data_IF_420348470707
#
_entry.id   IF_420348470707
#
_cell.length_a   1.000
_cell.length_b   1.000
_cell.length_c   1.000
_cell.angle_alpha   90.00
_cell.angle_beta   90.00
_cell.angle_gamma   90.00
#
_symmetry.space_group_name_H-M   'P 1'
#
loop_
_entity.id
_entity.type
_entity.pdbx_description
1 polymer ?
#
# COMPACT_ATOMS: atom_id res chain seq x y z
N UNK A 1 -43.45 20.85 15.40
CA UNK A 1 -42.61 19.70 15.35
C UNK A 1 -41.57 19.54 14.13
N UNK A 2 -40.37 19.54 13.90
CA UNK A 2 -39.14 20.12 13.49
C UNK A 2 -38.58 19.50 12.41
N UNK A 3 -39.18 20.65 11.44
CA UNK A 3 -38.37 20.61 9.50
C UNK A 3 -36.99 20.31 9.78
N UNK A 4 -36.66 21.35 10.42
CA UNK A 4 -34.93 21.35 10.15
C UNK A 4 -34.07 20.47 10.52
N UNK A 5 -34.38 19.42 10.95
CA UNK A 5 -33.36 18.03 11.92
C UNK A 5 -33.53 17.25 10.38
N UNK A 6 -33.76 17.05 9.51
CA UNK A 6 -33.94 16.51 8.08
C UNK A 6 -32.71 16.90 7.33
N UNK A 7 -32.97 18.25 7.29
CA UNK A 7 -32.01 18.53 6.15
C UNK A 7 -30.37 18.45 6.52
N UNK A 8 -30.22 18.48 7.52
CA UNK A 8 -28.73 18.43 7.83
C UNK A 8 -28.36 17.11 8.45
N UNK A 9 -29.37 16.28 8.06
CA UNK A 9 -28.86 14.84 8.30
C UNK A 9 -28.36 13.89 6.37
N UNK A 10 -29.09 14.96 5.43
CA UNK A 10 -28.92 15.06 4.27
C UNK A 10 -27.40 15.45 3.80
N UNK A 11 -26.62 16.77 4.35
CA UNK A 11 -25.65 17.05 3.77
C UNK A 11 -24.74 15.82 4.41
N UNK A 12 -24.82 15.52 5.16
CA UNK A 12 -23.45 14.80 6.48
C UNK A 12 -23.51 13.05 5.14
N UNK A 13 -24.69 12.69 4.91
CA UNK A 13 -24.49 11.62 3.83
C UNK A 13 -23.94 11.69 2.41
N UNK A 14 -23.57 13.23 2.19
CA UNK A 14 -23.24 13.23 0.84
C UNK A 14 -22.25 13.58 0.52
N UNK A 15 -21.47 14.06 1.72
CA UNK A 15 -19.53 13.28 2.00
C UNK A 15 -18.95 12.36 2.08
N UNK A 16 -19.42 11.41 1.73
CA UNK A 16 -18.83 10.38 2.04
C UNK A 16 -18.82 9.25 0.62
N UNK A 17 -19.15 10.19 -0.58
CA UNK A 17 -19.20 9.13 -1.27
C UNK A 17 -18.19 10.13 -2.87
N UNK A 18 -17.37 10.59 -2.43
CA UNK A 18 -15.96 11.35 -3.40
C UNK A 18 -15.12 10.08 -3.08
N UNK A 19 -15.18 8.78 -3.67
CA UNK A 19 -14.30 7.89 -4.71
C UNK A 19 -13.39 9.32 -5.12
N UNK A 20 -12.20 9.39 -4.26
CA UNK A 20 -11.11 9.98 -5.12
C UNK A 20 -10.70 9.33 -6.13
N UNK A 21 -11.21 9.70 -7.42
CA UNK A 21 -10.63 9.46 -8.38
C UNK A 21 -9.09 9.65 -8.71
N UNK A 22 -8.32 8.54 -8.38
CA UNK A 22 -7.08 8.24 -8.30
C UNK A 22 -6.53 8.64 -9.84
N UNK A 23 -5.18 9.47 -10.08
CA UNK A 23 -5.14 9.28 -11.72
C UNK A 23 -4.19 8.18 -11.57
N UNK A 24 -4.85 6.97 -12.62
CA UNK A 24 -4.21 6.18 -13.10
C UNK A 24 -3.25 6.22 -14.75
N UNK A 25 -2.12 5.82 -14.61
CA UNK A 25 -1.20 5.34 -15.53
C UNK A 25 -0.74 4.54 -15.40
N UNK A 26 -0.57 4.11 -17.33
CA UNK A 26 -0.32 2.34 -17.48
C UNK A 26 0.98 2.00 -16.82
N UNK A 27 2.03 3.23 -17.25
CA UNK A 27 3.57 2.70 -16.89
C UNK A 27 4.15 3.94 -16.07
N UNK A 28 5.03 3.89 -15.40
CA UNK A 28 5.60 4.54 -14.90
C UNK A 28 6.85 4.34 -14.17
N UNK A 29 8.42 4.92 -14.79
CA UNK A 29 9.82 4.84 -14.81
C UNK A 29 9.98 5.79 -13.61
N UNK A 30 10.19 5.05 -12.45
CA UNK A 30 11.10 6.43 -11.01
C UNK A 30 12.40 6.45 -11.81
N UNK A 31 13.39 5.46 -12.87
CA UNK A 31 14.33 6.16 -12.82
C UNK A 31 14.88 6.91 -13.91
N UNK A 32 13.96 7.41 -14.87
CA UNK A 32 13.74 8.47 -15.80
C UNK A 32 12.70 9.74 -15.82
N UNK A 33 12.31 9.41 -14.63
CA UNK A 33 11.31 10.54 -14.40
C UNK A 33 11.51 12.04 -14.31
N UNK A 34 10.84 12.53 -14.70
CA UNK A 34 10.95 14.35 -14.69
C UNK A 34 10.28 15.24 -14.09
N UNK A 35 10.86 16.50 -13.77
CA UNK A 35 9.09 17.17 -12.33
C UNK A 35 8.02 17.27 -13.84
N UNK A 36 8.55 17.49 -14.47
CA UNK A 36 7.31 17.13 -15.73
C UNK A 36 6.30 16.43 -15.54
N UNK A 37 6.56 15.34 -15.55
CA UNK A 37 6.17 13.65 -15.20
C UNK A 37 4.96 13.65 -13.91
N UNK A 38 5.59 14.23 -12.61
CA UNK A 38 4.81 14.49 -11.89
C UNK A 38 4.20 15.30 -11.74
N UNK A 39 4.09 17.07 -12.36
CA UNK A 39 3.41 17.61 -12.58
C UNK A 39 2.18 17.26 -13.86
N UNK A 40 2.42 16.38 -14.08
CA UNK A 40 1.22 15.85 -15.00
C UNK A 40 0.37 15.12 -14.31
N UNK A 41 0.54 14.33 -13.40
CA UNK A 41 0.36 13.58 -12.36
C UNK A 41 -0.21 14.18 -11.08
N UNK A 42 -1.21 14.22 -10.29
CA UNK A 42 -1.34 14.38 -8.93
C UNK A 42 -0.32 14.40 -7.78
N UNK A 43 0.15 14.58 -6.58
CA UNK A 43 1.30 14.28 -5.84
C UNK A 43 0.94 12.83 -5.25
N UNK A 44 -0.12 11.81 -5.85
CA UNK A 44 -0.44 10.56 -5.80
C UNK A 44 -1.19 10.30 -6.64
N UNK A 45 -0.89 9.13 -7.29
CA UNK A 45 -1.22 8.38 -7.98
C UNK A 45 -1.27 6.98 -8.35
N UNK A 46 -2.14 6.10 -9.43
CA UNK A 46 -1.83 4.75 -9.14
C UNK A 46 -1.51 4.08 -10.99
N UNK A 47 -0.58 3.49 -10.73
CA UNK A 47 0.38 3.18 -11.89
C UNK A 47 -0.06 1.71 -12.22
N UNK A 48 -0.37 0.93 -13.19
CA UNK A 48 -0.13 -0.39 -13.99
C UNK A 48 1.03 -1.66 -13.85
N UNK A 49 2.25 -0.42 -13.84
CA UNK A 49 3.36 -1.33 -13.89
C UNK A 49 4.35 -0.49 -13.41
N UNK A 50 5.57 -0.05 -12.98
CA UNK A 50 6.47 0.38 -12.53
C UNK A 50 8.01 -0.02 -12.67
N UNK A 51 8.60 0.76 -12.70
CA UNK A 51 10.12 0.31 -12.94
C UNK A 51 10.99 1.36 -12.17
N UNK A 52 11.20 0.73 -11.17
CA UNK A 52 12.60 1.42 -10.42
C UNK A 52 13.80 0.55 -10.32
N UNK A 53 14.51 1.12 -9.83
CA UNK A 53 16.00 0.27 -9.67
C UNK A 53 16.15 -0.78 -8.95
N UNK A 54 15.23 -1.14 -8.74
CA UNK A 54 15.06 -3.24 -8.10
C UNK A 54 14.40 -3.72 -8.98
N UNK A 55 13.89 -3.22 -10.67
CA UNK A 55 13.35 -4.02 -11.22
C UNK A 55 12.02 -3.49 -11.68
N UNK A 56 11.19 -4.38 -12.25
CA UNK A 56 9.85 -3.87 -12.34
C UNK A 56 9.21 -4.96 -11.59
N UNK A 57 7.94 -3.97 -11.48
CA UNK A 57 6.87 -4.55 -11.03
C UNK A 57 5.36 -3.88 -11.32
N UNK A 58 4.28 -5.01 -11.44
CA UNK A 58 3.01 -4.92 -12.21
C UNK A 58 1.94 -5.72 -11.32
N UNK A 59 0.88 -5.18 -11.16
CA UNK A 59 -0.43 -5.73 -10.70
C UNK A 59 -0.63 -6.60 -10.96
N UNK A 60 -0.26 -7.93 -9.64
CA UNK A 60 -0.59 -9.23 -9.80
C UNK A 60 0.79 -10.15 -9.78
N UNK A 61 2.23 -9.64 -9.46
CA UNK A 61 2.82 -9.60 -9.01
C UNK A 61 3.41 -10.49 -7.94
N UNK A 62 4.01 -11.17 -7.88
CA UNK A 62 4.41 -12.52 -6.42
C UNK A 62 5.72 -11.28 -6.07
N UNK A 63 5.46 -11.27 -4.66
CA UNK A 63 6.74 -11.07 -3.54
C UNK A 63 6.61 -11.70 -2.57
N UNK A 64 7.52 -11.78 -2.03
CA UNK A 64 7.91 -12.78 -0.68
C UNK A 64 8.25 -12.06 0.68
N UNK A 65 7.48 -11.74 1.51
CA UNK A 65 7.87 -11.47 2.91
C UNK A 65 9.31 -11.57 3.29
N UNK A 66 10.07 -11.21 3.86
CA UNK A 66 11.43 -11.02 4.04
C UNK A 66 11.67 -11.91 5.72
N UNK A 67 12.88 -10.63 5.94
CA UNK A 67 12.72 -10.87 7.84
C UNK A 67 12.15 -9.09 8.34
N UNK A 68 12.30 -8.95 9.26
CA UNK A 68 11.97 -7.67 10.03
C UNK A 68 13.52 -7.21 9.18
N UNK A 69 13.92 -5.77 9.25
CA UNK A 69 15.01 -5.39 9.23
C UNK A 69 15.63 -5.46 10.66
N UNK A 70 15.10 -5.23 12.07
CA UNK A 70 15.70 -5.48 13.40
C UNK A 70 15.84 -6.74 13.72
N UNK A 71 16.78 -7.70 13.58
CA UNK A 71 15.74 -9.36 13.71
C UNK A 71 15.33 -9.28 15.88
N UNK A 72 15.31 -8.18 16.12
CA UNK A 72 15.07 -7.84 17.71
C UNK A 72 13.27 -7.22 17.57
N UNK A 73 13.02 -6.82 16.44
CA UNK A 73 11.93 -6.75 16.69
C UNK A 73 10.72 -7.62 15.93
N UNK A 74 9.68 -7.49 16.74
CA UNK A 74 8.12 -8.53 16.79
C UNK A 74 7.87 -7.63 15.32
N UNK A 75 7.81 -6.76 14.80
CA UNK A 75 7.12 -6.39 13.54
C UNK A 75 8.03 -6.16 12.38
N UNK A 76 7.56 -6.06 11.18
CA UNK A 76 7.95 -4.92 10.06
C UNK A 76 8.18 -3.41 10.37
N UNK A 77 8.89 -2.58 9.61
CA UNK A 77 9.16 -1.73 9.55
C UNK A 77 8.23 -0.73 8.56
N UNK A 78 8.37 -1.66 7.33
CA UNK A 78 7.75 -0.92 6.11
C UNK A 78 6.61 -1.87 5.67
N UNK A 79 5.98 -2.83 6.14
CA UNK A 79 5.20 -3.35 6.03
C UNK A 79 4.08 -3.38 6.91
N UNK A 80 2.63 -2.99 6.85
CA UNK A 80 1.65 -2.91 7.66
C UNK A 80 0.17 -3.60 7.03
N UNK A 81 -0.60 -3.94 7.81
CA UNK A 81 -1.74 -4.36 7.83
C UNK A 81 -2.81 -3.36 7.48
N UNK A 82 -3.87 -4.04 6.51
CA UNK A 82 -4.76 -3.00 5.95
C UNK A 82 -4.33 -2.23 4.73
N UNK A 83 -5.22 -1.63 4.12
CA UNK A 83 -4.85 -0.55 2.92
C UNK A 83 -4.27 0.67 3.17
N UNK A 84 -3.48 0.96 2.79
CA UNK A 84 -2.53 2.17 3.20
C UNK A 84 -3.54 3.57 2.40
N UNK A 85 -4.13 4.21 3.92
CA UNK A 85 -4.47 5.37 3.46
C UNK A 85 -3.78 6.60 3.99
N UNK A 86 -3.74 7.73 3.32
CA UNK A 86 -3.39 8.83 3.63
C UNK A 86 -3.47 9.45 5.50
N UNK A 87 -4.91 9.11 5.44
CA UNK A 87 -5.31 9.59 6.57
C UNK A 87 -5.47 8.84 7.69
N UNK A 88 -4.91 7.32 7.29
CA UNK A 88 -4.61 6.26 8.02
C UNK A 88 -2.99 6.07 8.63
N UNK A 89 -1.92 6.93 7.92
CA UNK A 89 -1.06 6.73 7.96
C UNK A 89 -0.10 7.03 9.81
N UNK A 90 -1.10 7.02 10.37
CA UNK A 90 -0.42 7.92 11.87
C UNK A 90 -0.96 6.30 12.77
N UNK A 91 -1.96 5.74 12.26
CA UNK A 91 -2.37 4.91 13.14
C UNK A 91 -2.01 3.34 12.25
N UNK A 92 -1.50 3.08 11.57
CA UNK A 92 -0.76 1.68 10.60
C UNK A 92 -0.16 0.70 12.03
N UNK A 93 -0.78 -0.32 11.84
CA UNK A 93 -0.45 -1.43 12.49
C UNK A 93 0.39 -2.30 11.71
N UNK A 94 1.79 -2.19 12.14
CA UNK A 94 3.09 -2.91 11.48
C UNK A 94 2.65 -4.51 11.63
N UNK A 95 2.84 -5.16 10.30
CA UNK A 95 2.30 -6.66 10.18
C UNK A 95 3.95 -7.74 11.19
N UNK A 96 3.40 -7.98 11.93
CA UNK A 96 4.03 -9.34 13.20
C UNK A 96 5.10 -9.71 12.23
N UNK A 97 6.53 -10.16 12.59
CA UNK A 97 7.65 -11.26 12.19
C UNK A 97 6.93 -12.53 11.98
N UNK A 98 6.30 -12.99 12.51
CA UNK A 98 5.71 -14.25 12.52
C UNK A 98 4.81 -14.34 11.05
N UNK A 99 4.90 -13.44 10.22
CA UNK A 99 4.27 -13.47 8.61
C UNK A 99 5.40 -13.43 7.45
N UNK A 100 6.80 -13.36 8.45
CA UNK A 100 7.86 -14.16 7.29
C UNK A 100 7.48 -15.29 6.67
N UNK A 101 8.18 -15.41 5.63
CA UNK A 101 8.08 -16.00 4.25
C UNK A 101 6.71 -16.16 3.57
N UNK A 102 5.77 -15.55 3.76
CA UNK A 102 4.53 -15.13 3.10
C UNK A 102 4.64 -14.72 2.03
N UNK A 103 4.19 -15.53 0.79
CA UNK A 103 4.11 -14.87 -0.42
C UNK A 103 2.36 -14.18 -0.40
N UNK A 104 2.60 -12.96 -1.09
CA UNK A 104 2.12 -11.90 -1.18
C UNK A 104 1.69 -11.47 -3.29
N UNK A 105 0.92 -11.10 -3.41
CA UNK A 105 0.42 -10.57 -5.10
C UNK A 105 -0.06 -9.10 -4.44
N UNK A 106 0.57 -8.73 -5.55
CA UNK A 106 0.37 -6.70 -5.94
C UNK A 106 -1.08 -6.94 -6.08
N UNK A 107 -1.80 -5.63 -5.33
CA UNK A 107 -3.03 -5.27 -5.76
C UNK A 107 -3.13 -3.83 -6.66
N UNK A 108 -2.51 -3.21 -5.86
CA UNK A 108 -2.20 -2.28 -6.20
C UNK A 108 -1.12 -1.43 -6.07
N UNK A 109 -0.32 -0.35 -7.10
CA UNK A 109 0.96 0.28 -7.27
C UNK A 109 0.61 1.84 -7.23
N UNK A 110 0.95 2.63 -5.93
CA UNK A 110 0.74 3.89 -6.07
C UNK A 110 1.96 4.56 -5.53
N UNK A 111 1.99 5.77 -6.27
CA UNK A 111 3.04 6.22 -6.55
C UNK A 111 2.89 7.54 -5.37
N UNK A 112 3.06 7.97 -4.45
CA UNK A 112 3.38 9.94 -3.71
C UNK A 112 4.23 9.94 -3.99
N UNK A 113 4.31 11.59 -4.04
CA UNK A 113 5.37 12.27 -4.03
C UNK A 113 5.32 13.71 -3.37
N UNK A 114 5.61 13.28 -1.71
CA UNK A 114 5.09 14.64 -1.00
C UNK A 114 5.13 16.00 -1.51
N UNK A 115 6.68 16.37 -1.73
CA UNK A 115 7.40 17.78 -2.64
C UNK A 115 7.98 17.35 -3.82
N UNK A 116 8.80 18.71 -3.82
CA UNK A 116 9.41 19.10 -5.12
C UNK A 116 11.04 18.16 -4.75
N UNK A 117 11.22 18.50 -3.48
CA UNK A 117 12.58 18.04 -2.88
C UNK A 117 12.57 16.49 -1.90
N UNK A 118 11.53 15.65 -2.10
CA UNK A 118 11.75 14.62 -1.55
C UNK A 118 11.50 13.30 -2.50
N UNK A 119 11.73 12.32 -2.07
CA UNK A 119 11.86 11.00 -3.25
C UNK A 119 10.43 10.99 -3.39
N UNK A 120 10.46 10.45 -4.35
CA UNK A 120 8.96 9.73 -4.60
C UNK A 120 8.94 8.07 -3.81
N UNK A 121 7.92 8.30 -3.53
CA UNK A 121 7.68 6.46 -2.44
C UNK A 121 6.33 5.82 -3.26
N UNK A 122 6.86 4.59 -3.68
CA UNK A 122 6.25 3.72 -4.05
C UNK A 122 5.52 3.17 -2.40
N UNK A 123 3.96 2.65 -2.69
CA UNK A 123 3.10 2.33 -2.24
C UNK A 123 2.21 1.06 -2.94
N UNK A 124 2.44 -0.26 -2.02
CA UNK A 124 2.03 -1.22 -2.52
C UNK A 124 0.86 -1.72 -1.61
N UNK A 125 -0.58 -1.57 -1.91
CA UNK A 125 -1.41 -2.57 -1.50
C UNK A 125 -1.17 -4.25 -2.23
N UNK A 126 -1.19 -4.96 -0.75
CA UNK A 126 -1.30 -6.30 -1.58
C UNK A 126 -2.24 -7.25 -0.68
N UNK A 127 -2.77 -8.96 -0.89
CA UNK A 127 -3.13 -9.56 -0.65
C UNK A 127 -2.27 -11.30 -0.71
N UNK A 128 -2.83 -11.68 0.47
CA UNK A 128 -2.12 -13.33 0.38
C UNK A 128 -2.64 -14.11 -0.64
N UNK A 129 -1.51 -14.57 -1.46
CA UNK A 129 -1.77 -15.70 -2.20
C UNK A 129 -2.63 -16.64 -1.91
N UNK A 130 -3.00 -17.21 -0.77
CA UNK A 130 -3.70 -18.11 -1.07
C UNK A 130 -4.95 -17.92 -0.82
N UNK A 131 -5.58 -16.51 -0.89
CA UNK A 131 -6.74 -16.01 -0.72
C UNK A 131 -7.19 -14.77 -1.36
N UNK A 132 -7.88 -15.41 -2.48
CA UNK A 132 -8.05 -14.45 -3.75
C UNK A 132 -9.56 -14.34 -3.40
N UNK A 133 -10.17 -14.43 -2.14
CA UNK A 133 -11.69 -13.91 -2.14
C UNK A 133 -12.14 -13.54 -0.14
N UNK A 134 -10.53 -13.24 -0.30
CA UNK A 134 -10.47 -12.44 1.33
C UNK A 134 -11.33 -10.96 1.40
N UNK A 135 -12.96 -11.04 1.62
CA UNK A 135 -13.15 -10.02 1.68
C UNK A 135 -12.61 -9.23 3.57
N UNK A 136 -12.27 -8.06 3.19
CA UNK A 136 -12.19 -7.29 4.57
C UNK A 136 -11.94 -7.88 5.80
N UNK A 137 -11.06 -7.71 6.72
CA UNK A 137 -10.76 -6.98 7.96
C UNK A 137 -12.31 -6.97 9.04
N UNK A 138 -12.23 -8.79 9.78
CA UNK A 138 -13.81 -8.69 10.66
C UNK A 138 -13.41 -8.91 11.83
N UNK A 139 -11.91 -9.42 12.06
CA UNK A 139 -11.54 -10.05 13.77
C UNK A 139 -10.03 -9.50 13.77
N UNK A 140 -9.44 -8.60 13.94
CA UNK A 140 -7.97 -8.37 14.46
C UNK A 140 -8.31 -8.92 15.67
N UNK A 141 -7.46 -9.74 15.98
CA UNK A 141 -6.73 -10.48 17.04
C UNK A 141 -5.23 -9.70 16.56
N UNK A 142 -4.66 -8.68 17.63
CA UNK A 142 -3.08 -8.37 17.54
C UNK A 142 -2.17 -9.47 16.98
N UNK A 143 -2.16 -10.53 17.89
CA UNK A 143 -1.82 -11.94 17.84
C UNK A 143 -1.62 -13.22 16.98
N UNK A 144 -3.10 -13.26 16.78
CA UNK A 144 -3.22 -14.75 15.93
C UNK A 144 -4.10 -13.67 14.31
N UNK A 145 -3.20 -12.82 13.40
CA UNK A 145 -3.42 -12.92 12.25
C UNK A 145 -3.42 -13.97 10.97
N UNK A 146 -4.81 -14.59 10.76
CA UNK A 146 -4.64 -16.09 9.92
C UNK A 146 -3.96 -15.16 8.61
N UNK A 147 -2.96 -15.75 8.33
CA UNK A 147 -1.89 -15.65 7.27
C UNK A 147 -2.80 -15.54 5.79
N UNK A 148 -3.80 -16.79 6.02
CA UNK A 148 -4.86 -16.85 4.66
C UNK A 148 -6.09 -15.26 3.99
N UNK A 149 -5.84 -14.65 5.38
CA UNK A 149 -6.87 -13.47 5.09
C UNK A 149 -6.21 -12.27 5.11
N UNK A 150 -4.40 -12.38 4.93
CA UNK A 150 -4.14 -10.80 5.15
C UNK A 150 -4.06 -10.20 3.50
N UNK A 151 -4.48 -8.91 4.32
CA UNK A 151 -4.61 -7.90 3.58
C UNK A 151 -3.34 -6.55 4.07
N UNK A 152 -2.55 -6.25 3.18
CA UNK A 152 -1.66 -5.39 4.07
C UNK A 152 -1.32 -4.43 2.86
N UNK A 153 0.04 -3.25 3.02
CA UNK A 153 0.44 -2.38 2.54
C UNK A 153 1.87 -1.93 2.88
N UNK A 154 2.36 -2.06 1.89
CA UNK A 154 4.02 -1.42 2.14
C UNK A 154 4.42 0.06 2.12
N UNK A 155 4.42 0.58 2.75
CA UNK A 155 4.49 1.89 2.19
C UNK A 155 5.44 2.58 1.90
N UNK A 156 6.50 1.69 1.79
CA UNK A 156 7.92 2.29 0.89
C UNK A 156 8.70 0.90 0.74
N UNK A 157 8.10 0.70 -0.84
CA UNK A 157 8.86 -0.71 -1.41
C UNK A 157 10.09 -0.46 -1.27
N UNK A 158 10.70 0.61 -2.34
CA UNK A 158 12.34 0.61 -1.95
C UNK A 158 12.98 0.44 -0.99
N UNK A 159 12.92 1.11 -0.04
CA UNK A 159 13.00 0.86 1.12
C UNK A 159 13.21 -0.74 2.02
N UNK A 160 11.68 -1.33 1.85
CA UNK A 160 11.41 -2.90 2.53
C UNK A 160 12.31 -3.38 1.36
N UNK A 161 12.80 -3.18 0.39
CA UNK A 161 13.63 -4.30 -0.29
C UNK A 161 14.94 -4.07 0.09
N UNK A 162 15.34 -3.07 0.16
CA UNK A 162 16.78 -2.26 0.92
C UNK A 162 17.08 -3.04 2.08
N UNK A 163 16.21 -2.95 2.88
CA UNK A 163 15.98 -3.69 4.42
C UNK A 163 15.95 -5.54 4.14
N UNK A 164 15.52 -6.16 3.11
CA UNK A 164 15.61 -7.62 2.99
C UNK A 164 14.06 -7.65 3.94
N UNK A 165 13.10 -6.59 3.83
CA UNK A 165 11.72 -6.79 4.86
C UNK A 165 10.74 -7.60 3.22
N UNK A 166 11.32 -7.20 1.61
CA UNK A 166 11.13 -7.80 0.82
C UNK A 166 11.58 -8.74 -0.32
N UNK A 167 11.95 -9.95 -0.60
CA UNK A 167 12.65 -10.43 -1.35
C UNK A 167 12.10 -10.50 -2.28
N UNK A 168 12.47 -9.39 -3.66
CA UNK A 168 12.25 -9.28 -5.22
C UNK A 168 12.41 -11.06 -5.41
N UNK A 169 11.40 -11.43 -6.02
CA UNK A 169 11.95 -12.66 -6.69
C UNK A 169 12.82 -12.69 -7.98
N UNK A 170 12.65 -11.75 -8.79
CA UNK A 170 13.52 -10.94 -9.81
C UNK A 170 15.36 -10.23 -9.92
N UNK A 171 15.51 -10.69 -8.42
CA UNK A 171 16.84 -10.32 -8.20
C UNK A 171 16.92 -11.18 -6.97
N UNK A 172 17.26 -12.68 -6.71
CA UNK A 172 18.09 -13.11 -5.60
C UNK A 172 18.61 -12.53 -5.22
#
# INVERSE_FOLDING_TARGET
MNRSIFIVFAYLVSFSAQSQNLHSVKEFNLLSATKEDYKSVKNFFQVDKLTSSFGVFQIGDELLIGRPHNHNMLRFNFIALGEYSLLNAMAMIMLPSSNAKTKIVIESLRIYKPNKNQEAIVIVDFKNRENSNASSLSNFDDNNINPSEMIGNIFNLEKAILTGEILNPNNP
#
